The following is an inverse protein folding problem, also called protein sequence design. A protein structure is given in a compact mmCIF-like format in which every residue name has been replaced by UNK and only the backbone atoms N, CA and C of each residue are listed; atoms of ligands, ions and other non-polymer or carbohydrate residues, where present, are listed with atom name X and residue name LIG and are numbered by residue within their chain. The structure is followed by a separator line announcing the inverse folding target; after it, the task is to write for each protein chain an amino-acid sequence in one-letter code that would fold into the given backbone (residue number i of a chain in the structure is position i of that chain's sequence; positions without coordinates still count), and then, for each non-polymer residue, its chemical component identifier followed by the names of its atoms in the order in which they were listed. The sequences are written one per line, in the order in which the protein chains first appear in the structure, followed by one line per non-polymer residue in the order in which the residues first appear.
data_IF_442616594895
#
_entry.id   IF_442616594895
#
_cell.length_a   1.000
_cell.length_b   1.000
_cell.length_c   1.000
_cell.angle_alpha   90.00
_cell.angle_beta   90.00
_cell.angle_gamma   90.00
#
_symmetry.space_group_name_H-M   'P 1'
#
loop_
_entity.id
_entity.type
_entity.pdbx_description
1 polymer ?
#
# COMPACT_ATOMS: atom_id res chain seq x y z
N UNK A 1 1.77 12.26 -22.20
CA UNK A 1 1.86 12.89 -20.21
C UNK A 1 3.60 12.81 -20.36
N UNK A 2 4.06 11.77 -20.72
CA UNK A 2 5.54 11.98 -20.54
C UNK A 2 6.30 12.97 -21.08
N UNK A 3 6.20 13.47 -22.31
CA UNK A 3 6.40 14.18 -22.89
C UNK A 3 5.94 16.20 -22.46
N UNK A 4 5.09 15.66 -21.72
CA UNK A 4 4.68 17.25 -21.15
C UNK A 4 5.18 17.14 -19.94
N UNK A 5 5.95 16.33 -19.16
CA UNK A 5 6.49 16.07 -17.36
C UNK A 5 8.02 16.17 -17.80
N UNK A 6 8.29 16.08 -19.65
CA UNK A 6 10.09 16.06 -19.81
C UNK A 6 10.64 17.52 -19.37
N UNK A 7 9.10 18.23 -20.02
CA UNK A 7 9.16 19.66 -20.83
C UNK A 7 8.31 20.49 -19.90
N UNK A 8 8.47 20.33 -18.57
CA UNK A 8 7.98 20.83 -17.50
C UNK A 8 7.98 22.97 -17.21
N UNK A 9 7.44 23.43 -17.75
CA UNK A 9 7.60 24.54 -17.63
C UNK A 9 7.57 25.06 -16.13
N UNK A 10 9.10 26.69 -16.34
CA UNK A 10 9.44 27.26 -15.19
C UNK A 10 8.29 28.34 -14.84
N UNK A 11 7.41 29.22 -15.85
CA UNK A 11 6.69 30.18 -15.97
C UNK A 11 5.66 29.03 -14.61
N UNK A 12 4.77 30.09 -13.91
CA UNK A 12 3.53 29.67 -12.92
C UNK A 12 2.31 29.81 -13.63
N UNK A 13 2.07 30.42 -14.98
CA UNK A 13 1.05 30.56 -15.72
C UNK A 13 0.93 29.06 -16.39
N UNK A 14 1.85 28.95 -16.99
CA UNK A 14 2.23 27.62 -18.08
C UNK A 14 2.44 26.70 -17.26
N UNK A 15 2.50 26.50 -15.94
CA UNK A 15 2.27 25.23 -15.27
C UNK A 15 1.25 25.02 -14.90
N UNK A 16 0.44 26.04 -14.97
CA UNK A 16 -1.08 26.32 -14.60
C UNK A 16 -2.03 25.59 -15.63
N UNK A 17 -1.64 25.86 -16.73
CA UNK A 17 -1.66 25.62 -17.94
C UNK A 17 -1.50 23.83 -18.46
N UNK A 18 -0.54 23.60 -17.97
CA UNK A 18 0.00 22.15 -18.34
C UNK A 18 -0.40 21.08 -17.66
N UNK A 19 -0.85 21.79 -15.98
CA UNK A 19 -1.35 20.91 -15.08
C UNK A 19 -2.73 20.44 -15.25
N UNK A 20 -3.63 21.73 -16.06
CA UNK A 20 -4.48 21.66 -16.48
C UNK A 20 -5.03 20.05 -17.46
N UNK A 21 -4.03 20.59 -18.41
CA UNK A 21 -3.47 19.67 -19.63
C UNK A 21 -3.32 17.95 -19.45
N UNK A 22 -2.62 17.77 -18.40
CA UNK A 22 -2.13 16.35 -17.84
C UNK A 22 -3.58 16.04 -16.62
N UNK A 23 -4.23 17.32 -16.78
CA UNK A 23 -5.74 16.31 -15.77
C UNK A 23 -6.85 16.23 -16.79
N UNK A 24 -6.91 16.68 -17.86
CA UNK A 24 -7.75 16.28 -18.95
C UNK A 24 -7.53 15.05 -19.78
N UNK A 25 -5.86 15.11 -20.02
CA UNK A 25 -5.34 13.63 -20.76
C UNK A 25 -5.44 12.71 -19.57
N UNK A 26 -5.51 12.49 -18.54
CA UNK A 26 -6.14 11.63 -17.71
C UNK A 26 -7.54 11.15 -17.19
N UNK A 27 -8.41 11.98 -18.31
CA UNK A 27 -9.99 11.52 -18.48
C UNK A 27 -9.99 10.70 -19.39
N UNK A 28 -8.75 10.71 -20.35
CA UNK A 28 -9.10 9.73 -21.63
C UNK A 28 -8.80 8.68 -20.94
N UNK A 29 -9.28 7.42 -21.57
CA UNK A 29 -8.55 5.99 -21.05
C UNK A 29 -7.26 6.16 -22.28
N UNK A 30 -6.32 5.55 -21.64
CA UNK A 30 -5.05 5.54 -22.33
C UNK A 30 -5.64 4.26 -23.20
N UNK A 31 -5.02 4.34 -24.59
CA UNK A 31 -5.08 3.41 -25.50
C UNK A 31 -4.23 2.18 -25.42
N UNK A 32 -4.90 0.82 -25.56
CA UNK A 32 -4.47 -0.34 -25.00
C UNK A 32 -3.21 -0.68 -24.95
N UNK A 33 -2.45 -0.20 -24.05
CA UNK A 33 -1.36 -0.29 -24.45
C UNK A 33 -0.29 -2.29 -23.78
N UNK A 34 -0.18 -2.90 -24.98
CA UNK A 34 0.59 -4.43 -24.28
C UNK A 34 1.44 -4.14 -23.40
N UNK A 35 1.23 -5.04 -22.16
CA UNK A 35 2.19 -5.42 -21.50
C UNK A 35 2.81 -6.58 -22.29
N UNK A 36 4.37 -6.35 -22.72
CA UNK A 36 4.44 -7.26 -23.29
C UNK A 36 6.08 -8.22 -23.10
N UNK A 37 6.67 -7.75 -21.52
CA UNK A 37 8.00 -7.62 -21.24
C UNK A 37 7.82 -7.91 -19.29
N UNK A 38 9.20 -8.10 -19.11
CA UNK A 38 9.39 -8.14 -17.54
C UNK A 38 9.71 -6.89 -16.91
N UNK A 39 10.41 -6.41 -18.18
CA UNK A 39 11.23 -5.14 -18.08
C UNK A 39 10.51 -3.34 -17.95
N UNK A 40 9.13 -4.01 -18.69
CA UNK A 40 8.23 -2.78 -18.69
C UNK A 40 7.51 -3.10 -17.37
N UNK A 41 7.51 -4.01 -16.85
CA UNK A 41 6.47 -4.71 -15.74
C UNK A 41 7.36 -4.16 -14.49
N UNK A 42 9.19 -4.18 -14.73
CA UNK A 42 9.51 -3.62 -13.63
C UNK A 42 9.83 -1.90 -13.46
N UNK A 43 10.02 -1.37 -14.39
CA UNK A 43 9.88 -0.20 -14.61
C UNK A 43 8.52 0.39 -14.28
N UNK A 44 7.55 -0.21 -14.60
CA UNK A 44 5.66 0.11 -14.20
C UNK A 44 6.47 -0.27 -12.89
N UNK A 45 6.26 -1.30 -12.00
CA UNK A 45 6.47 -1.59 -11.12
C UNK A 45 7.01 -0.60 -9.94
N UNK A 46 7.98 -0.03 -10.21
CA UNK A 46 9.13 0.68 -10.06
C UNK A 46 8.20 2.04 -9.68
N UNK A 47 7.49 2.21 -10.47
CA UNK A 47 6.39 3.62 -10.66
C UNK A 47 5.02 3.86 -9.39
N UNK A 48 4.27 2.07 -10.19
CA UNK A 48 3.19 2.18 -9.39
C UNK A 48 3.22 1.11 -8.40
N UNK A 49 4.13 0.37 -8.61
CA UNK A 49 4.01 -0.57 -7.43
C UNK A 49 4.15 -0.74 -5.97
N UNK A 50 3.89 -1.58 -5.01
CA UNK A 50 3.73 -1.40 -3.57
C UNK A 50 4.23 -3.19 -3.09
N UNK A 51 5.21 -2.97 -2.08
CA UNK A 51 5.62 -4.08 -1.42
C UNK A 51 4.76 -4.22 0.00
N UNK A 52 4.33 -5.16 0.58
CA UNK A 52 3.54 -5.63 1.70
C UNK A 52 3.71 -6.68 2.19
N UNK A 53 4.61 -6.41 3.49
CA UNK A 53 5.10 -7.41 4.84
C UNK A 53 3.27 -7.24 5.32
N UNK A 54 2.42 -8.39 5.39
CA UNK A 54 0.67 -7.92 6.22
C UNK A 54 1.74 -7.98 7.36
N UNK A 55 0.58 -6.86 8.12
CA UNK A 55 1.07 -7.27 9.85
C UNK A 55 0.40 -8.55 10.66
N UNK A 56 -0.50 -9.17 9.98
CA UNK A 56 -1.13 -10.00 10.41
C UNK A 56 -0.52 -11.40 10.27
N UNK A 57 0.30 -11.70 9.16
CA UNK A 57 0.78 -13.49 8.24
C UNK A 57 1.47 -12.92 8.44
N UNK A 58 2.84 -14.00 8.61
CA UNK A 58 3.92 -14.20 7.15
C UNK A 58 3.60 -14.33 6.06
N UNK A 59 3.78 -13.43 5.48
CA UNK A 59 3.89 -13.65 3.78
C UNK A 59 4.23 -11.84 2.93
N UNK A 60 3.95 -12.43 1.59
CA UNK A 60 4.47 -10.80 0.62
C UNK A 60 2.97 -10.56 0.10
N UNK A 61 2.59 -9.54 0.14
CA UNK A 61 1.81 -9.16 -0.80
C UNK A 61 2.12 -7.84 -1.60
N UNK A 62 1.97 -8.08 -2.97
CA UNK A 62 1.96 -7.22 -4.34
C UNK A 62 1.45 -6.48 -4.33
N UNK A 63 0.95 -5.40 -4.69
CA UNK A 63 -0.09 -4.17 -5.43
C UNK A 63 0.44 -3.20 -5.94
N UNK A 64 -0.05 -3.28 -7.08
CA UNK A 64 -0.52 -2.30 -7.88
C UNK A 64 -1.12 -1.25 -8.40
N UNK A 65 -1.68 0.10 -7.74
CA UNK A 65 -2.78 1.31 -7.76
C UNK A 65 -2.50 1.56 -9.34
N UNK A 66 -3.60 2.08 -9.76
CA UNK A 66 -4.08 2.57 -11.28
C UNK A 66 -5.53 2.98 -11.61
N UNK A 67 -5.29 3.92 -11.89
CA UNK A 67 -6.69 4.65 -12.19
C UNK A 67 -7.81 4.26 -13.20
N UNK A 68 -6.99 3.62 -14.58
CA UNK A 68 -7.78 3.07 -15.88
C UNK A 68 -7.36 1.82 -15.84
N UNK A 69 -8.56 0.98 -15.15
CA UNK A 69 -8.45 -0.24 -15.13
C UNK A 69 -8.06 -1.08 -16.20
N UNK A 70 -8.09 -1.03 -17.26
CA UNK A 70 -7.52 -1.39 -18.38
C UNK A 70 -5.95 -1.52 -18.77
N UNK A 71 -5.15 -0.57 -18.16
CA UNK A 71 -3.84 -0.92 -17.70
C UNK A 71 -3.64 -2.33 -16.94
N UNK A 72 -4.58 -2.33 -15.32
CA UNK A 72 -4.23 -3.36 -14.71
C UNK A 72 -4.52 -4.61 -15.46
N UNK A 73 -5.65 -4.80 -16.15
CA UNK A 73 -6.36 -5.80 -16.70
C UNK A 73 -5.34 -6.41 -18.14
N UNK A 74 -4.27 -5.45 -18.54
CA UNK A 74 -3.88 -5.82 -19.54
C UNK A 74 -2.04 -6.54 -19.07
N UNK A 75 -2.04 -5.93 -17.60
CA UNK A 75 -0.51 -6.83 -17.19
C UNK A 75 -1.11 -7.77 -16.39
N UNK A 76 -2.58 -8.40 -15.85
CA UNK A 76 -2.63 -9.41 -15.12
C UNK A 76 -2.98 -10.43 -16.59
N UNK A 77 -3.14 -10.15 -17.87
CA UNK A 77 -3.44 -10.88 -18.94
C UNK A 77 -2.48 -11.27 -19.41
N UNK A 78 -1.22 -10.38 -19.06
CA UNK A 78 -0.18 -10.80 -19.67
C UNK A 78 0.60 -11.64 -18.48
N UNK A 79 0.25 -11.87 -17.25
CA UNK A 79 1.25 -12.54 -15.94
C UNK A 79 0.67 -14.29 -16.09
N UNK A 80 -0.54 -14.45 -16.26
CA UNK A 80 -1.57 -15.10 -16.44
C UNK A 80 -1.25 -15.60 -17.96
N UNK A 81 -0.36 -15.39 -18.75
CA UNK A 81 0.00 -16.27 -20.07
C UNK A 81 1.43 -16.14 -19.91
N UNK A 82 2.37 -15.31 -19.20
CA UNK A 82 3.50 -15.73 -19.22
C UNK A 82 3.57 -16.44 -17.72
N UNK A 83 2.19 -16.75 -16.71
CA UNK A 83 2.72 -18.36 -16.28
C UNK A 83 0.90 -19.13 -15.87
N UNK A 84 0.83 -19.93 -16.67
CA UNK A 84 -0.05 -20.27 -16.80
C UNK A 84 -0.92 -21.32 -15.71
N UNK A 85 0.29 -22.15 -14.80
CA UNK A 85 0.04 -22.49 -13.63
C UNK A 85 -0.50 -21.81 -12.21
N UNK A 86 -0.07 -20.45 -12.34
CA UNK A 86 -0.65 -19.39 -11.09
C UNK A 86 -1.90 -18.97 -12.17
N UNK A 87 -3.28 -18.79 -11.17
CA UNK A 87 -4.22 -17.93 -11.69
C UNK A 87 -3.72 -16.68 -10.62
N UNK A 88 -3.51 -15.59 -10.46
CA UNK A 88 -3.54 -14.62 -9.57
C UNK A 88 -4.99 -14.40 -9.41
N UNK A 89 -5.04 -13.84 -8.04
CA UNK A 89 -6.40 -14.07 -7.25
C UNK A 89 -6.39 -12.44 -7.81
N UNK A 90 -6.83 -11.83 -8.72
CA UNK A 90 -7.07 -10.12 -9.18
C UNK A 90 -8.22 -10.00 -8.10
N UNK A 91 -8.16 -8.99 -7.34
CA UNK A 91 -9.44 -8.58 -6.88
C UNK A 91 -9.28 -7.31 -7.24
N UNK A 92 -9.70 -6.87 -8.07
CA UNK A 92 -10.09 -4.94 -8.34
C UNK A 92 -10.95 -4.50 -7.03
N UNK A 93 -9.95 -3.84 -6.26
CA UNK A 93 -11.03 -3.40 -5.64
C UNK A 93 -10.76 -1.33 -5.53
N UNK A 94 -11.76 -1.14 -5.58
CA UNK A 94 -12.73 0.41 -6.11
C UNK A 94 -12.37 1.05 -4.68
N UNK A 95 -11.26 1.75 -4.92
CA UNK A 95 -10.84 2.86 -3.47
C UNK A 95 -10.82 4.03 -3.89
N UNK A 96 -12.41 4.47 -4.14
CA UNK A 96 -12.45 6.33 -4.70
C UNK A 96 -12.42 5.84 -5.74
N UNK A 97 -11.33 6.49 -6.37
CA UNK A 97 -10.87 6.83 -8.25
C UNK A 97 -9.96 6.02 -8.40
N UNK A 98 -9.09 4.70 -7.70
CA UNK A 98 -8.49 3.98 -8.55
C UNK A 98 -8.75 2.80 -8.12
N UNK A 99 -8.40 1.74 -8.60
CA UNK A 99 -8.28 0.33 -9.13
C UNK A 99 -6.73 -0.25 -8.29
N UNK A 100 -7.06 -1.28 -8.03
CA UNK A 100 -5.93 -2.30 -7.40
C UNK A 100 -5.57 -4.05 -8.38
N UNK A 101 -4.06 -3.84 -8.52
CA UNK A 101 -3.79 -5.74 -8.94
C UNK A 101 -3.03 -5.57 -7.50
N UNK A 102 -3.55 -6.54 -7.37
CA UNK A 102 -3.08 -7.40 -5.93
C UNK A 102 -2.48 -9.06 -6.30
N UNK A 103 -1.70 -8.86 -5.66
CA UNK A 103 -1.19 -10.50 -5.46
C UNK A 103 -0.80 -10.68 -4.02
N UNK A 104 -1.65 -11.99 -3.28
CA UNK A 104 -1.52 -11.93 -2.02
C UNK A 104 -0.98 -13.18 -1.44
N UNK A 105 -0.61 -14.16 -2.47
CA UNK A 105 0.15 -15.98 -2.40
C UNK A 105 1.44 -15.68 -2.34
N UNK A 106 1.93 -15.68 -1.33
CA UNK A 106 3.46 -15.49 -0.66
C UNK A 106 4.04 -16.20 -1.94
N UNK A 107 3.94 -17.50 -2.29
CA UNK A 107 4.95 -18.45 -3.36
C UNK A 107 5.06 -17.23 -5.06
N UNK A 108 3.45 -16.80 -5.33
CA UNK A 108 3.11 -16.39 -6.54
C UNK A 108 4.13 -14.78 -6.12
N UNK A 109 4.57 -13.92 -5.39
CA UNK A 109 4.42 -12.82 -4.92
C UNK A 109 6.09 -12.62 -4.46
N UNK A 110 7.01 -14.04 -4.05
CA UNK A 110 8.15 -13.73 -4.36
C UNK A 110 8.55 -13.94 -5.75
N UNK A 111 8.52 -14.86 -6.47
CA UNK A 111 8.08 -14.87 -7.94
C UNK A 111 8.31 -13.55 -8.83
N UNK A 112 7.16 -13.24 -8.93
CA UNK A 112 7.16 -12.16 -9.64
C UNK A 112 8.31 -11.20 -8.79
N UNK A 113 8.85 -11.21 -8.00
CA UNK A 113 10.03 -10.37 -7.33
C UNK A 113 10.95 -11.05 -7.48
N UNK A 114 11.14 -12.22 -7.84
CA UNK A 114 12.73 -12.49 -8.62
C UNK A 114 12.36 -11.53 -9.90
N UNK A 115 11.67 -12.26 -10.87
CA UNK A 115 11.32 -11.55 -11.96
C UNK A 115 12.02 -10.42 -12.21
N UNK A 116 11.00 -9.35 -11.40
CA UNK A 116 11.28 -8.07 -11.59
C UNK A 116 12.55 -7.68 -10.97
N UNK A 117 13.16 -7.80 -9.87
CA UNK A 117 14.53 -7.83 -9.73
C UNK A 117 15.60 -8.63 -11.02
N UNK A 118 15.72 -9.72 -11.20
CA UNK A 118 16.23 -10.15 -12.41
C UNK A 118 16.14 -9.27 -13.85
N UNK A 119 15.12 -8.50 -14.03
CA UNK A 119 14.49 -7.56 -15.24
C UNK A 119 14.77 -5.97 -14.98
N UNK A 120 15.48 -5.48 -14.20
CA UNK A 120 16.35 -4.07 -13.96
C UNK A 120 15.07 -3.39 -13.26
N UNK A 121 14.34 -4.13 -12.02
CA UNK A 121 13.80 -3.78 -10.65
C UNK A 121 14.89 -2.65 -9.91
N UNK A 122 14.51 -1.05 -9.96
CA UNK A 122 15.59 -0.64 -9.33
C UNK A 122 15.12 0.52 -7.91
N UNK A 123 14.12 0.72 -8.19
CA UNK A 123 13.50 2.20 -7.33
C UNK A 123 13.45 1.12 -5.75
N UNK A 124 12.33 -0.14 -6.08
CA UNK A 124 12.08 -1.07 -5.10
C UNK A 124 13.05 -2.17 -5.14
N UNK A 125 14.09 -2.23 -5.12
CA UNK A 125 15.21 -3.68 -5.30
C UNK A 125 15.85 -3.96 -4.43
N UNK A 126 16.09 -3.16 -3.22
CA UNK A 126 16.43 -3.40 -1.72
C UNK A 126 14.83 -3.77 -0.98
N UNK A 127 13.86 -2.93 -0.82
CA UNK A 127 13.02 -3.91 -0.75
C UNK A 127 12.46 -5.27 -0.83
N UNK A 128 12.12 -5.27 -2.04
CA UNK A 128 12.13 -6.30 -3.33
C UNK A 128 12.51 -7.63 -2.04
N UNK A 129 14.40 -7.26 -2.59
CA UNK A 129 15.08 -8.44 -1.70
C UNK A 129 14.93 -8.77 -0.02
N UNK A 130 14.84 -7.71 0.49
CA UNK A 130 13.78 -8.31 1.89
C UNK A 130 12.58 -8.81 1.78
N UNK A 131 12.32 -8.53 1.23
CA UNK A 131 10.60 -8.83 1.32
C UNK A 131 10.92 -10.68 0.51
N UNK A 132 11.67 -11.10 -0.17
CA UNK A 132 12.01 -12.10 -0.75
C UNK A 132 12.18 -13.45 0.25
N UNK A 133 13.24 -12.69 1.71
CA UNK A 133 13.38 -13.83 2.27
C UNK A 133 12.49 -13.76 3.96
N UNK A 134 11.39 -13.10 3.99
CA UNK A 134 10.22 -12.69 4.42
C UNK A 134 9.88 -14.28 5.31
N UNK A 135 10.22 -14.91 6.37
CA UNK A 135 9.77 -15.89 7.16
C UNK A 135 8.95 -15.57 8.15
N UNK A 136 8.20 -17.34 8.92
CA UNK A 136 7.53 -16.76 10.41
C UNK A 136 8.36 -16.59 11.53
N UNK A 137 9.91 -16.91 11.49
CA UNK A 137 11.05 -16.35 12.57
C UNK A 137 11.19 -15.43 12.09
N UNK A 138 11.55 -14.67 11.13
CA UNK A 138 12.09 -13.24 10.69
C UNK A 138 10.63 -11.78 10.86
N UNK A 139 9.62 -12.82 10.53
CA UNK A 139 8.31 -11.44 9.88
C UNK A 139 7.91 -9.83 10.28
N UNK A 140 8.79 -9.89 12.25
CA UNK A 140 8.66 -8.71 12.14
C UNK A 140 9.64 -7.93 12.36
N UNK A 141 11.27 -8.63 12.19
CA UNK A 141 12.53 -7.72 11.37
C UNK A 141 12.43 -7.42 10.40
N UNK A 142 12.15 -8.46 9.40
CA UNK A 142 11.78 -7.98 7.75
C UNK A 142 10.94 -7.00 7.71
N UNK A 143 9.28 -6.95 8.60
CA UNK A 143 8.86 -5.85 8.36
C UNK A 143 9.23 -4.42 8.51
N UNK A 144 10.25 -4.35 9.71
CA UNK A 144 10.94 -3.19 10.28
C UNK A 144 11.93 -2.74 9.18
N UNK A 145 12.91 -3.42 8.54
CA UNK A 145 13.74 -3.50 7.29
C UNK A 145 13.52 -3.19 6.39
N UNK A 146 11.92 -3.19 5.81
CA UNK A 146 11.21 -3.00 4.43
C UNK A 146 10.96 -1.51 4.93
N UNK A 147 10.40 -1.16 6.18
CA UNK A 147 9.39 -0.26 6.68
C UNK A 147 10.79 0.96 6.75
N UNK A 148 12.31 0.63 6.90
CA UNK A 148 13.50 1.25 6.56
C UNK A 148 13.58 2.24 5.66
N UNK A 149 12.98 0.78 4.56
CA UNK A 149 13.57 1.14 3.48
C UNK A 149 12.98 1.87 2.02
N UNK A 150 11.31 1.83 2.64
CA UNK A 150 10.03 2.42 1.86
C UNK A 150 10.26 3.41 2.73
N UNK A 151 9.86 4.95 2.02
CA UNK A 151 9.88 5.67 2.87
C UNK A 151 8.69 6.61 3.76
N UNK A 152 9.05 7.12 4.43
CA UNK A 152 8.16 7.44 6.03
C UNK A 152 6.61 7.96 5.99
N UNK A 153 6.28 7.79 4.37
CA UNK A 153 4.58 8.50 4.61
C UNK A 153 3.15 7.35 5.23
N UNK A 154 4.03 6.21 5.01
CA UNK A 154 3.31 5.31 6.31
C UNK A 154 3.35 5.48 7.65
N UNK A 155 4.88 6.09 8.03
CA UNK A 155 5.26 6.01 9.21
C UNK A 155 4.21 5.80 10.77
N UNK A 156 2.95 6.63 10.52
CA UNK A 156 2.61 6.82 12.02
C UNK A 156 1.15 5.89 11.86
N UNK A 157 1.23 5.07 10.45
CA UNK A 157 0.19 4.25 10.64
C UNK A 157 0.75 2.87 11.08
N UNK A 158 1.61 2.27 11.39
CA UNK A 158 2.44 1.57 11.45
C UNK A 158 2.38 0.74 12.84
N UNK A 159 1.55 -0.25 12.55
CA UNK A 159 1.58 -1.00 14.05
C UNK A 159 2.84 -1.84 14.69
N UNK A 160 3.19 -1.39 16.16
CA UNK A 160 4.35 -2.55 16.77
C UNK A 160 3.72 -3.60 17.24
N UNK A 161 5.14 -4.53 17.74
CA UNK A 161 4.83 -5.69 18.31
C UNK A 161 3.14 -6.05 18.75
N UNK A 162 2.85 -5.49 19.61
CA UNK A 162 1.56 -5.58 20.04
C UNK A 162 0.52 -4.71 19.63
N UNK A 163 0.39 -4.52 18.59
CA UNK A 163 -0.51 -3.69 17.41
C UNK A 163 -0.98 -4.78 16.51
N UNK A 164 -0.18 -4.95 16.69
CA UNK A 164 0.09 -7.02 15.42
C UNK A 164 -0.23 -8.14 15.94
N UNK A 165 -0.45 -8.07 17.37
CA UNK A 165 -0.63 -9.15 17.53
C UNK A 165 -2.10 -8.95 18.39
N UNK A 166 -2.76 -7.66 18.56
CA UNK A 166 -3.91 -7.44 18.39
C UNK A 166 -4.76 -7.64 17.48
N UNK A 167 -4.13 -6.57 16.04
CA UNK A 167 -4.77 -7.24 14.85
C UNK A 167 -4.70 -8.48 14.31
N UNK A 168 -3.87 -9.93 14.89
CA UNK A 168 -4.03 -11.00 14.64
C UNK A 168 -5.38 -11.62 15.70
N UNK A 169 -5.34 -11.02 16.58
CA UNK A 169 -6.45 -11.74 17.32
C UNK A 169 -7.65 -11.09 17.00
N UNK A 170 -8.11 -9.80 16.56
CA UNK A 170 -9.56 -9.49 15.95
C UNK A 170 -9.36 -10.33 14.63
N UNK A 171 -8.79 -10.60 13.65
CA UNK A 171 -8.98 -11.09 12.67
C UNK A 171 -9.61 -12.39 12.93
N UNK A 172 -8.67 -13.36 13.72
CA UNK A 172 -9.09 -14.92 14.42
C UNK A 172 -10.53 -14.63 14.74
N UNK A 173 -10.65 -13.65 15.51
CA UNK A 173 -12.52 -13.66 16.27
C UNK A 173 -13.03 -13.26 14.80
N UNK A 174 -13.13 -12.44 14.12
CA UNK A 174 -13.94 -12.00 12.66
C UNK A 174 -13.57 -13.30 12.01
N UNK A 175 -13.07 -14.36 11.55
CA UNK A 175 -13.25 -15.67 10.91
C UNK A 175 -13.93 -16.39 11.52
N UNK A 176 -13.90 -16.79 13.13
CA UNK A 176 -14.24 -17.55 13.86
C UNK A 176 -15.95 -17.15 13.66
N UNK A 177 -16.32 -15.52 13.83
CA UNK A 177 -17.54 -15.26 13.81
C UNK A 177 -18.46 -14.78 12.66
N UNK A 178 -17.48 -15.51 11.43
CA UNK A 178 -18.01 -15.43 9.98
C UNK A 178 -18.88 -17.20 9.93
N UNK A 179 -17.72 -17.72 10.55
CA UNK A 179 -17.86 -19.41 10.11
C UNK A 179 -19.17 -19.57 11.09
N UNK A 180 -19.66 -18.90 12.49
CA UNK A 180 -20.46 -19.35 12.96
C UNK A 180 -21.91 -18.33 12.07
N UNK A 181 -21.89 -17.76 11.68
CA UNK A 181 -22.71 -17.19 10.76
C UNK A 181 -23.50 -17.54 10.06
N UNK A 182 -22.48 -18.31 9.12
CA UNK A 182 -22.39 -19.58 8.10
C UNK A 182 -23.69 -20.84 8.91
N UNK A 183 -23.10 -21.13 9.52
CA UNK A 183 -23.61 -22.18 10.60
C UNK A 183 -25.69 -22.14 10.64
N UNK A 184 -25.88 -20.91 10.51
CA UNK A 184 -27.24 -20.47 10.70
C UNK A 184 -27.63 -20.68 11.70
N UNK A 185 -27.06 -20.02 13.00
CA UNK A 185 -27.43 -19.73 13.95
C UNK A 185 -27.13 -18.38 14.73
N UNK A 186 -27.87 -17.27 14.81
CA UNK A 186 -27.72 -16.08 15.68
C UNK A 186 -27.66 -16.67 17.08
N UNK A 187 -26.09 -17.28 17.41
CA UNK A 187 -26.19 -17.51 18.92
C UNK A 187 -26.17 -16.52 19.48
N UNK A 188 -25.96 -16.53 21.27
CA UNK A 188 -25.22 -15.93 22.10
C UNK A 188 -23.81 -15.97 21.85
N UNK A 189 -23.33 -16.94 21.54
CA UNK A 189 -21.46 -17.07 21.11
C UNK A 189 -21.64 -16.09 19.88
N UNK A 190 -22.20 -15.54 18.57
CA UNK A 190 -21.95 -14.95 17.87
C UNK A 190 -22.36 -13.69 18.75
N UNK A 191 -23.05 -12.81 19.26
CA UNK A 191 -23.24 -11.87 20.14
C UNK A 191 -21.40 -11.49 21.03
N UNK A 192 -21.25 -12.24 21.59
CA UNK A 192 -20.36 -12.37 22.75
C UNK A 192 -19.20 -11.93 21.64
N UNK A 193 -19.15 -12.34 21.06
CA UNK A 193 -17.67 -12.60 19.84
C UNK A 193 -17.61 -11.39 19.24
N UNK A 194 -19.05 -10.70 18.76
CA UNK A 194 -19.05 -9.50 18.16
C UNK A 194 -18.94 -8.62 19.14
N UNK A 195 -19.12 -8.34 20.53
CA UNK A 195 -19.22 -7.78 21.40
C UNK A 195 -17.54 -7.76 21.60
N UNK A 196 -16.75 -8.34 21.84
CA UNK A 196 -14.79 -8.94 22.02
C UNK A 196 -14.34 -7.91 20.80
N UNK A 197 -15.09 -8.31 19.53
CA UNK A 197 -14.27 -7.77 18.19
C UNK A 197 -14.17 -5.95 18.49
N UNK A 198 -15.80 -6.04 18.65
CA UNK A 198 -15.43 -4.04 18.82
C UNK A 198 -14.59 -3.58 19.92
N UNK A 199 -15.03 -4.21 21.22
CA UNK A 199 -13.96 -4.13 22.32
C UNK A 199 -12.42 -3.82 21.99
N UNK A 200 -11.82 -4.87 21.22
CA UNK A 200 -10.35 -5.23 20.44
C UNK A 200 -10.09 -4.02 19.59
N UNK A 201 -11.59 -3.76 18.96
CA UNK A 201 -11.25 -2.72 17.88
C UNK A 201 -10.82 -1.47 18.68
N UNK A 202 -11.75 -1.14 19.70
CA UNK A 202 -11.52 0.10 20.55
C UNK A 202 -9.92 0.26 21.04
N UNK A 203 -10.13 -0.43 21.64
CA UNK A 203 -8.73 -1.03 22.41
C UNK A 203 -7.32 -0.49 21.26
N UNK A 204 -7.42 -1.48 20.58
CA UNK A 204 -6.31 -0.99 19.32
C UNK A 204 -6.62 0.15 18.45
N UNK A 205 -7.08 0.69 18.51
CA UNK A 205 -7.62 2.06 18.10
C UNK A 205 -6.95 3.25 18.71
N UNK A 206 -7.57 3.01 20.12
CA UNK A 206 -6.90 3.83 21.11
C UNK A 206 -5.41 3.73 21.19
N UNK A 207 -4.78 2.75 21.55
CA UNK A 207 -3.32 2.43 21.52
C UNK A 207 -2.20 2.84 20.34
N UNK A 208 -3.03 2.68 19.39
CA UNK A 208 -2.68 2.94 17.74
C UNK A 208 -2.55 4.82 17.89
N UNK A 209 -3.58 5.36 18.80
CA UNK A 209 -3.60 6.61 18.50
C UNK A 209 -1.86 7.04 19.20
N UNK A 210 -2.19 6.41 20.40
CA UNK A 210 -1.48 7.16 21.66
C UNK A 210 0.23 6.78 21.21
N UNK A 211 0.44 5.98 20.25
CA UNK A 211 1.63 5.38 19.94
C UNK A 211 2.01 6.25 19.00
N UNK A 212 1.16 6.79 17.94
CA UNK A 212 1.20 7.75 16.84
C UNK A 212 1.16 9.18 17.68
N UNK A 213 0.63 9.75 18.18
CA UNK A 213 1.16 11.05 19.35
C UNK A 213 2.70 10.88 19.95
N UNK A 214 2.93 9.86 20.12
CA UNK A 214 4.30 9.72 21.23
C UNK A 214 5.40 9.57 19.52
N UNK A 215 5.05 9.33 18.93
CA UNK A 215 6.22 9.18 17.55
C UNK A 215 6.33 10.20 16.77
N UNK A 216 5.28 11.03 16.96
CA UNK A 216 4.73 12.72 16.08
C UNK A 216 5.91 13.47 17.23
N UNK A 217 5.32 13.38 18.54
CA UNK A 217 6.35 14.46 19.39
C UNK A 217 7.70 13.86 19.24
N UNK A 218 8.17 12.52 19.22
CA UNK A 218 9.79 12.52 19.09
C UNK A 218 10.55 13.38 17.75
N UNK A 219 9.40 13.33 16.64
CA UNK A 219 10.14 13.99 15.52
C UNK A 219 9.93 15.21 15.88
N UNK A 220 8.68 15.83 16.12
CA UNK A 220 8.43 17.41 15.91
C UNK A 220 9.66 17.58 17.19
N UNK A 221 10.22 16.86 18.27
CA UNK A 221 11.22 17.35 18.79
C UNK A 221 12.63 17.31 18.01
N UNK A 222 13.01 16.41 17.44
CA UNK A 222 14.00 16.24 16.47
C UNK A 222 13.78 17.26 15.29
N UNK A 223 13.00 17.23 14.99
CA UNK A 223 13.06 18.82 13.29
C UNK A 223 13.49 19.85 14.14
N UNK A 224 12.33 20.41 15.29
CA UNK A 224 12.60 21.24 15.92
C UNK A 224 14.46 21.77 16.65
N UNK A 225 15.15 20.22 17.10
CA UNK A 225 17.22 20.48 17.44
C UNK A 225 17.43 20.45 15.92
N UNK A 226 16.94 20.39 14.64
CA UNK A 226 17.85 20.70 13.42
C UNK A 226 17.43 22.00 12.67
N UNK A 227 16.63 23.21 13.80
CA UNK A 227 16.36 24.02 13.45
C UNK A 227 14.99 24.19 12.37
N UNK A 228 14.20 24.11 12.84
CA UNK A 228 12.76 23.79 12.05
C UNK A 228 12.15 25.25 13.08
N UNK A 229 11.07 25.34 12.25
CA UNK A 229 10.13 26.88 13.54
C UNK A 229 9.40 26.31 13.08
N UNK A 230 8.18 27.01 14.17
CA UNK A 230 6.96 26.90 13.86
C UNK A 230 6.68 28.34 12.73
N UNK A 231 5.98 27.52 11.79
CA UNK A 231 5.07 28.63 10.53
C UNK A 231 4.32 29.23 11.83
N UNK A 232 4.10 30.68 12.48
CA UNK A 232 3.59 32.13 12.67
C UNK A 232 2.12 32.01 11.83
N UNK A 233 2.34 31.74 10.67
CA UNK A 233 1.20 32.47 9.52
C UNK A 233 0.09 31.63 9.05
N UNK A 234 -0.85 31.43 9.67
CA UNK A 234 -2.33 31.66 9.28
C UNK A 234 -3.07 32.03 10.06
N UNK A 235 -3.28 33.33 10.77
CA UNK A 235 -3.96 34.49 11.12
C UNK A 235 -4.60 35.51 10.14
N UNK A 236 -4.09 35.71 8.76
CA UNK A 236 -4.38 36.34 8.31
C UNK A 236 -5.60 36.17 6.95
N UNK A 237 -6.72 35.80 7.53
CA UNK A 237 -7.64 36.17 6.21
C UNK A 237 -8.34 37.63 6.61
N UNK A 238 -7.56 38.67 5.57
CA UNK A 238 -8.05 39.67 5.63
C UNK A 238 -9.22 39.23 4.57
N UNK A 239 -11.04 38.97 4.72
CA UNK A 239 -11.64 38.89 3.87
C UNK A 239 -12.29 40.22 3.26
N UNK A 240 -11.71 40.51 1.85
CA UNK A 240 -12.77 41.94 1.66
C UNK A 240 -13.94 41.98 1.67
#
# INVERSE_FOLDING_TARGET
QLFIASRWPQGAEERDSMANRLRLLKLVDPPGFPVDSWEYLAGFFDAEGCIIIPPTCPGVRLEIGQKHPSILLSIFSWLVKAWPTYTPHFRSVRNGRAYWLVVSKTAISRFILERLIDSGLLQKRRAAEVALYVEDSNHVLSRQRLTSIVGNQARYQRLDADGCARARQILRLQVRLHGLRKAQGTTTEAQNLHAEIENLQQQHASLTALATLCSLRVDIRQMLRQGAWRSTRCSGRDRP
#
